data_IF_712256661695
#
_entry.id   IF_712256661695
#
_cell.length_a   1.000
_cell.length_b   1.000
_cell.length_c   1.000
_cell.angle_alpha   90.00
_cell.angle_beta   90.00
_cell.angle_gamma   90.00
#
_symmetry.space_group_name_H-M   'P 1'
#
loop_
_entity.id
_entity.type
_entity.pdbx_description
1 polymer ?
#
# COMPACT_ATOMS: atom_id res chain seq x y z
N UNK A 1 -4.93 37.78 -3.51
CA UNK A 1 -4.81 36.25 -3.21
C UNK A 1 -6.34 35.87 -2.31
N UNK A 2 -6.62 34.71 -2.89
CA UNK A 2 -8.02 34.33 -2.18
C UNK A 2 -7.26 33.36 -1.59
N UNK A 3 -7.70 33.24 -0.33
CA UNK A 3 -7.34 32.72 0.97
C UNK A 3 -8.58 31.01 0.82
N UNK A 4 -7.34 29.85 0.28
CA UNK A 4 -8.00 28.73 0.12
C UNK A 4 -8.59 28.49 1.65
N UNK A 5 -9.99 28.94 1.85
CA UNK A 5 -10.86 28.25 3.01
C UNK A 5 -10.55 26.66 3.36
N UNK A 6 -9.65 25.98 4.44
CA UNK A 6 -9.88 24.96 4.34
C UNK A 6 -11.08 24.00 4.79
N UNK A 7 -11.35 23.33 4.09
CA UNK A 7 -12.93 22.71 3.85
C UNK A 7 -13.09 21.70 5.11
N UNK A 8 -14.09 21.93 6.18
CA UNK A 8 -14.10 21.08 7.36
C UNK A 8 -14.60 19.87 6.90
N UNK A 9 -14.55 18.91 7.46
CA UNK A 9 -15.12 17.58 7.51
C UNK A 9 -16.93 17.64 6.94
N UNK A 10 -17.05 18.73 7.53
CA UNK A 10 -18.71 18.61 7.86
C UNK A 10 -19.13 19.44 6.33
N UNK A 11 -18.44 20.01 5.80
CA UNK A 11 -18.47 20.74 4.38
C UNK A 11 -17.83 20.00 3.33
N UNK A 12 -17.27 18.75 3.61
CA UNK A 12 -17.00 18.03 2.42
C UNK A 12 -18.38 17.32 1.87
N UNK A 13 -18.32 16.90 0.29
CA UNK A 13 -19.75 16.14 -0.22
C UNK A 13 -19.17 14.96 0.37
N UNK A 14 -21.02 14.40 0.87
CA UNK A 14 -21.05 13.06 0.83
C UNK A 14 -20.22 11.77 0.09
N UNK A 15 -19.99 12.09 -1.27
CA UNK A 15 -19.09 11.45 -1.95
C UNK A 15 -17.59 11.41 -1.69
N UNK A 16 -16.86 12.74 -1.51
CA UNK A 16 -15.67 12.83 -0.97
C UNK A 16 -15.18 12.12 0.47
N UNK A 17 -16.14 12.54 1.67
CA UNK A 17 -16.13 11.41 3.11
C UNK A 17 -15.94 10.16 2.46
N UNK A 18 -17.00 9.80 1.43
CA UNK A 18 -16.95 8.06 0.65
C UNK A 18 -15.13 8.03 0.30
N UNK A 19 -14.97 8.77 -0.76
CA UNK A 19 -13.46 8.49 -1.39
C UNK A 19 -12.68 7.98 -0.50
N UNK A 20 -13.00 9.30 0.91
CA UNK A 20 -11.20 9.30 1.79
C UNK A 20 -11.14 7.66 2.54
N UNK A 21 -12.45 7.32 2.84
CA UNK A 21 -12.62 6.42 3.72
C UNK A 21 -12.60 5.05 2.65
N UNK A 22 -12.77 4.86 1.98
CA UNK A 22 -12.20 4.31 0.67
C UNK A 22 -11.15 3.53 0.56
N UNK A 23 -10.27 5.29 0.63
CA UNK A 23 -9.05 5.34 0.08
C UNK A 23 -8.04 4.86 1.43
N UNK A 24 -8.48 5.07 2.56
CA UNK A 24 -8.01 4.31 4.02
C UNK A 24 -8.25 3.09 4.07
N UNK A 25 -9.41 2.13 4.40
CA UNK A 25 -9.53 0.97 3.95
C UNK A 25 -8.77 0.25 2.58
N UNK A 26 -8.63 0.80 1.57
CA UNK A 26 -7.68 0.16 0.35
C UNK A 26 -6.16 0.23 0.95
N UNK A 27 -5.44 1.40 1.25
CA UNK A 27 -3.95 1.68 2.68
C UNK A 27 -4.41 0.31 3.39
N UNK A 28 -5.08 0.40 4.44
CA UNK A 28 -4.77 -0.84 5.32
C UNK A 28 -4.97 -2.35 5.19
N UNK A 29 -5.73 -2.54 3.89
CA UNK A 29 -5.90 -3.95 3.23
C UNK A 29 -4.42 -4.40 2.77
N UNK A 30 -3.98 -3.08 1.88
CA UNK A 30 -2.69 -3.46 0.76
C UNK A 30 -1.69 -3.51 1.83
N UNK A 31 -1.49 -2.60 3.24
CA UNK A 31 -0.84 -3.35 3.82
C UNK A 31 -0.65 -4.67 4.71
N UNK A 32 -1.79 -4.58 4.92
CA UNK A 32 -1.97 -6.15 6.11
C UNK A 32 -1.60 -7.19 4.61
N UNK A 33 -2.28 -6.91 3.49
CA UNK A 33 -2.10 -7.87 2.14
C UNK A 33 -0.08 -8.39 1.76
N UNK A 34 0.76 -7.11 1.99
CA UNK A 34 1.85 -7.08 1.81
C UNK A 34 2.55 -7.67 3.34
N UNK A 35 2.69 -7.56 3.89
CA UNK A 35 2.88 -8.61 5.59
C UNK A 35 2.36 -9.81 4.91
N UNK A 36 1.23 -9.83 4.95
CA UNK A 36 1.01 -11.19 4.63
C UNK A 36 1.91 -11.88 3.93
N UNK A 37 1.77 -11.64 2.60
CA UNK A 37 2.62 -12.25 1.78
C UNK A 37 4.24 -12.34 1.40
N UNK A 38 4.98 -11.07 2.50
CA UNK A 38 6.32 -11.13 2.56
C UNK A 38 6.49 -12.44 4.25
N UNK A 39 5.66 -12.50 4.76
CA UNK A 39 5.38 -13.71 5.81
C UNK A 39 5.04 -15.17 5.04
N UNK A 40 4.93 -15.37 4.60
CA UNK A 40 4.12 -16.57 3.87
C UNK A 40 4.98 -17.24 2.43
N UNK A 41 5.69 -16.09 1.49
CA UNK A 41 6.13 -16.53 0.88
C UNK A 41 7.72 -16.89 0.87
N UNK A 42 8.41 -17.73 0.37
CA UNK A 42 9.82 -18.30 0.74
C UNK A 42 10.44 -17.13 -0.05
N UNK A 43 11.59 -16.95 0.94
CA UNK A 43 12.87 -16.02 0.71
C UNK A 43 13.32 -15.67 -0.77
N UNK A 44 13.36 -17.26 -1.54
CA UNK A 44 13.82 -17.21 -2.50
C UNK A 44 12.89 -16.55 -3.97
N UNK A 45 11.70 -16.34 -3.53
CA UNK A 45 10.65 -15.62 -4.01
C UNK A 45 10.35 -14.39 -4.34
N UNK A 46 11.26 -13.58 -3.09
CA UNK A 46 11.09 -12.19 -2.71
C UNK A 46 12.78 -11.43 -3.49
N UNK A 47 12.77 -10.58 -4.09
CA UNK A 47 13.92 -9.69 -4.43
C UNK A 47 14.99 -8.92 -3.22
N UNK A 48 15.75 -9.83 -2.37
CA UNK A 48 16.38 -9.13 -1.62
C UNK A 48 15.57 -9.72 0.17
N UNK A 49 16.35 -9.20 0.68
CA UNK A 49 15.23 -9.67 2.60
C UNK A 49 14.41 -9.43 2.89
N UNK A 50 13.66 -10.18 3.17
CA UNK A 50 12.46 -9.73 3.74
C UNK A 50 12.35 -9.20 5.11
N UNK A 51 13.32 -8.43 5.94
CA UNK A 51 13.07 -7.82 6.75
C UNK A 51 13.06 -6.22 5.99
N UNK A 52 13.89 -5.75 4.68
CA UNK A 52 14.06 -4.80 4.30
C UNK A 52 12.38 -4.67 3.68
N UNK A 53 11.49 -5.52 3.20
CA UNK A 53 10.72 -5.27 2.74
C UNK A 53 9.46 -5.12 3.66
N UNK A 54 9.36 -6.12 4.68
CA UNK A 54 8.60 -5.35 5.72
C UNK A 54 8.46 -4.29 6.50
N UNK A 55 10.19 -3.61 6.28
CA UNK A 55 10.30 -2.41 6.26
C UNK A 55 9.40 -1.43 5.85
N UNK A 56 10.14 -1.02 4.51
CA UNK A 56 9.49 -0.53 3.09
C UNK A 56 7.97 -0.73 3.30
N UNK A 57 7.17 -2.06 3.37
CA UNK A 57 5.73 -2.20 3.22
C UNK A 57 5.19 -1.04 4.18
N UNK A 58 6.05 -0.51 5.53
CA UNK A 58 4.98 0.36 6.47
C UNK A 58 5.31 1.68 5.93
N UNK A 59 5.82 2.43 4.81
CA UNK A 59 5.99 3.51 4.29
C UNK A 59 4.82 3.73 3.62
N UNK A 60 3.23 4.09 3.87
CA UNK A 60 1.95 4.75 3.33
C UNK A 60 2.00 3.68 2.50
N UNK A 61 1.40 3.77 0.76
CA UNK A 61 0.92 3.22 0.25
C UNK A 61 2.43 3.04 -1.16
N UNK A 62 3.62 3.86 -1.04
CA UNK A 62 4.99 3.65 -1.95
C UNK A 62 5.15 2.11 -1.23
N UNK A 63 5.31 1.84 0.06
CA UNK A 63 5.64 0.75 0.42
C UNK A 63 5.36 -0.49 -0.24
N UNK A 64 4.07 -0.76 0.44
CA UNK A 64 3.19 -1.87 0.03
C UNK A 64 3.05 -2.38 -1.92
N UNK A 65 2.85 -0.87 -2.42
CA UNK A 65 2.87 -1.07 -3.99
C UNK A 65 4.39 -1.40 -4.54
N UNK A 66 5.29 -0.95 -3.97
CA UNK A 66 7.28 -1.37 -4.24
C UNK A 66 7.13 -2.82 -4.13
N UNK A 67 6.98 -3.32 -2.74
CA UNK A 67 6.67 -4.87 -2.84
C UNK A 67 6.11 -5.35 -3.66
N UNK A 68 5.29 -5.53 -4.07
CA UNK A 68 4.20 -6.14 -5.20
C UNK A 68 4.83 -6.57 -6.57
N UNK A 69 5.25 -4.84 -6.96
CA UNK A 69 6.13 -4.29 -8.05
C UNK A 69 7.82 -5.13 -8.49
N UNK A 70 8.21 -4.37 -7.59
CA UNK A 70 9.87 -4.78 -7.45
C UNK A 70 10.23 -5.97 -6.47
N UNK A 71 9.47 -6.15 -5.44
CA UNK A 71 10.09 -6.72 -3.86
C UNK A 71 9.61 -8.31 -4.46
N UNK A 72 8.05 -8.93 -5.29
CA UNK A 72 7.91 -10.10 -5.41
C UNK A 72 8.70 -10.53 -6.71
N UNK A 73 9.18 -11.79 -6.38
CA UNK A 73 9.87 -12.85 -7.93
C UNK A 73 8.38 -13.38 -7.91
N UNK A 74 7.66 -13.81 -9.79
CA UNK A 74 6.92 -14.29 -9.94
C UNK A 74 7.64 -15.62 -10.16
N UNK A 75 7.45 -17.02 -10.04
CA UNK A 75 8.01 -18.26 -10.22
C UNK A 75 7.62 -18.03 -11.43
N UNK A 76 8.83 -18.46 -12.33
CA UNK A 76 8.85 -18.19 -13.74
C UNK A 76 7.54 -18.61 -13.93
N UNK A 77 7.17 -18.45 -15.34
CA UNK A 77 6.52 -18.94 -16.19
C UNK A 77 7.59 -19.33 -17.07
N UNK A 78 8.15 -20.78 -16.80
CA UNK A 78 8.84 -21.60 -17.53
C UNK A 78 8.75 -21.21 -18.85
N UNK A 79 9.29 -20.78 -20.02
CA UNK A 79 8.55 -20.60 -21.24
C UNK A 79 9.80 -21.23 -22.17
#
# INVERSE_FOLDING_TARGET
>A
MAKKTKKTWKEMSPAARASFVAIGIAQVSLMIAAQRDISKRPAELINGPKAAWRMASMINFIGPMGYFVLGRKRPGVSA
#
